data_IF_361074661586
#
_entry.id   IF_361074661586
#
_cell.length_a   1.000
_cell.length_b   1.000
_cell.length_c   1.000
_cell.angle_alpha   90.00
_cell.angle_beta   90.00
_cell.angle_gamma   90.00
#
_symmetry.space_group_name_H-M   'P 1'
#
loop_
_entity.id
_entity.type
_entity.pdbx_description
1 polymer ?
#
# COMPACT_ATOMS: atom_id res chain seq x y z
N UNK A 1 7.73 24.82 -7.61
CA UNK A 1 7.29 23.30 -7.30
C UNK A 1 6.08 22.69 -7.43
N UNK A 2 5.33 22.18 -8.09
CA UNK A 2 4.20 21.84 -8.75
C UNK A 2 2.85 21.27 -7.36
N UNK A 3 1.91 21.56 -7.33
CA UNK A 3 1.25 21.56 -5.82
C UNK A 3 0.64 20.01 -5.96
N UNK A 4 0.16 19.36 -7.52
CA UNK A 4 -0.48 18.53 -7.85
C UNK A 4 0.73 17.25 -7.34
N UNK A 5 2.23 17.74 -8.27
CA UNK A 5 3.19 16.27 -7.80
C UNK A 5 3.53 16.50 -6.17
N UNK A 6 3.55 17.73 -5.19
CA UNK A 6 3.20 17.43 -3.68
C UNK A 6 2.55 16.62 -3.52
N UNK A 7 1.10 16.64 -3.75
CA UNK A 7 0.04 15.57 -3.25
C UNK A 7 0.28 14.47 -3.20
N UNK A 8 0.41 14.04 -4.73
CA UNK A 8 0.91 12.47 -5.44
C UNK A 8 1.91 11.92 -4.39
N UNK A 9 3.14 13.00 -4.38
CA UNK A 9 4.13 12.11 -3.68
C UNK A 9 3.57 12.27 -1.82
N UNK A 10 3.07 12.92 -1.49
CA UNK A 10 2.85 12.67 0.04
C UNK A 10 1.86 11.95 0.00
N UNK A 11 0.93 10.78 -1.03
CA UNK A 11 -0.24 9.77 -0.91
C UNK A 11 0.78 8.71 -1.31
N UNK A 12 2.05 8.61 -2.17
CA UNK A 12 2.45 7.52 -2.14
C UNK A 12 3.59 7.26 -1.15
N UNK A 13 4.01 8.37 -0.52
CA UNK A 13 5.34 8.12 0.69
C UNK A 13 4.05 7.24 1.82
N UNK A 14 2.55 7.88 2.30
CA UNK A 14 2.18 7.64 3.01
C UNK A 14 1.88 5.83 3.27
N UNK A 15 1.24 5.58 1.25
CA UNK A 15 1.14 4.05 1.07
C UNK A 15 2.24 3.51 1.42
N UNK A 16 3.39 4.09 1.31
CA UNK A 16 4.64 3.43 1.53
C UNK A 16 5.27 3.13 2.84
N UNK A 17 4.81 4.07 4.03
CA UNK A 17 4.96 3.86 5.26
C UNK A 17 4.10 3.03 5.99
N UNK A 18 2.24 2.55 5.32
CA UNK A 18 1.92 1.71 5.39
C UNK A 18 1.79 -0.10 5.51
N UNK A 19 2.58 0.55 3.61
CA UNK A 19 3.15 -1.38 3.24
C UNK A 19 4.14 -1.76 4.16
N UNK A 20 5.16 -0.93 4.61
CA UNK A 20 6.47 -1.35 5.38
C UNK A 20 5.65 -1.71 6.41
N UNK A 21 4.93 -1.13 7.16
CA UNK A 21 4.17 -1.54 8.81
C UNK A 21 3.86 -2.86 8.63
N UNK A 22 2.49 -3.25 7.73
CA UNK A 22 1.73 -4.05 7.89
C UNK A 22 2.77 -5.23 6.97
N UNK A 23 3.65 -4.99 6.40
CA UNK A 23 4.31 -6.17 5.81
C UNK A 23 5.56 -6.97 6.82
N UNK A 24 6.06 -5.67 7.60
CA UNK A 24 6.83 -6.25 8.76
C UNK A 24 6.53 -6.92 10.00
N UNK A 25 4.93 -6.19 10.07
CA UNK A 25 4.31 -7.13 10.87
C UNK A 25 3.80 -8.23 10.96
N UNK A 26 3.19 -8.91 9.75
CA UNK A 26 3.15 -9.88 9.06
C UNK A 26 4.13 -10.93 9.24
N UNK A 27 5.09 -10.45 8.72
CA UNK A 27 6.79 -11.13 8.09
C UNK A 27 7.56 -11.71 9.24
N UNK A 28 7.57 -10.48 10.01
CA UNK A 28 8.68 -10.53 10.49
C UNK A 28 8.52 -10.49 12.40
N UNK A 29 8.19 -11.88 12.84
CA UNK A 29 7.99 -12.17 14.08
C UNK A 29 8.96 -12.48 15.34
N UNK A 30 10.22 -12.49 14.39
CA UNK A 30 11.07 -12.84 15.61
C UNK A 30 12.26 -11.94 15.45
N UNK A 31 12.30 -10.65 14.82
CA UNK A 31 13.45 -9.72 15.16
C UNK A 31 14.25 -9.65 16.35
N UNK A 32 14.10 -10.78 17.10
CA UNK A 32 14.97 -10.62 18.57
C UNK A 32 16.03 -10.86 18.57
N UNK A 33 16.72 -11.62 17.32
CA UNK A 33 18.25 -12.28 17.40
C UNK A 33 19.21 -11.91 16.72
N UNK A 34 19.12 -11.01 16.21
CA UNK A 34 20.43 -10.03 15.02
C UNK A 34 19.88 -9.20 14.03
N UNK A 35 20.42 -8.18 13.26
CA UNK A 35 19.36 -7.08 12.62
C UNK A 35 19.44 -7.14 11.22
N UNK A 36 18.96 -8.89 10.52
CA UNK A 36 19.11 -9.44 9.28
C UNK A 36 17.72 -10.36 9.74
N UNK A 37 17.12 -9.70 8.12
CA UNK A 37 15.81 -10.52 7.98
C UNK A 37 16.69 -11.76 7.37
N UNK A 38 15.67 -13.39 7.67
CA UNK A 38 15.86 -14.61 7.05
C UNK A 38 15.35 -14.36 5.64
N UNK A 39 15.84 -15.48 4.58
CA UNK A 39 15.38 -15.63 3.74
C UNK A 39 13.76 -15.58 3.26
N UNK A 40 13.58 -16.24 4.57
CA UNK A 40 12.05 -16.76 4.83
C UNK A 40 11.11 -15.90 4.71
N UNK A 41 11.61 -14.52 5.55
CA UNK A 41 10.91 -13.18 6.01
C UNK A 41 11.53 -12.24 4.77
N UNK A 42 12.46 -12.17 4.10
CA UNK A 42 12.60 -11.46 2.85
C UNK A 42 11.43 -12.13 1.81
N UNK A 43 11.29 -13.51 1.07
CA UNK A 43 10.06 -13.75 0.58
C UNK A 43 8.87 -13.92 0.91
N UNK A 44 8.57 -13.54 2.31
CA UNK A 44 7.44 -12.71 2.64
C UNK A 44 6.92 -11.66 2.71
N UNK A 45 7.86 -10.75 2.92
CA UNK A 45 7.95 -9.12 2.45
C UNK A 45 7.06 -9.00 0.75
N UNK A 46 8.09 -9.58 0.20
CA UNK A 46 8.49 -9.64 -1.37
C UNK A 46 6.90 -10.26 -2.06
N UNK A 47 6.16 -11.38 -1.16
CA UNK A 47 4.49 -12.01 -1.28
C UNK A 47 3.95 -10.89 -0.68
N UNK A 48 4.01 -9.58 0.87
CA UNK A 48 3.05 -8.68 1.10
C UNK A 48 3.01 -7.94 0.07
N UNK A 49 4.53 -7.64 -0.01
CA UNK A 49 4.21 -5.92 -0.86
C UNK A 49 3.59 -6.21 -2.16
N UNK A 50 3.62 -7.55 -2.90
CA UNK A 50 2.77 -7.86 -4.41
C UNK A 50 1.31 -7.52 -3.90
N UNK A 51 1.29 -8.24 -2.69
CA UNK A 51 -0.21 -8.59 -2.55
C UNK A 51 -1.27 -6.89 -2.25
N UNK A 52 -0.56 -6.20 -1.46
CA UNK A 52 -0.48 -5.01 -0.53
C UNK A 52 -0.82 -4.48 -2.12
N UNK A 53 -0.29 -3.71 -2.95
CA UNK A 53 -0.24 -3.24 -3.89
C UNK A 53 -1.58 -3.18 -5.16
N UNK A 54 -1.16 -5.05 -5.34
CA UNK A 54 -2.61 -4.88 -5.77
C UNK A 54 -3.84 -4.66 -5.23
N UNK A 55 -3.71 -5.22 -4.13
CA UNK A 55 -5.07 -5.10 -2.94
C UNK A 55 -5.21 -3.33 -3.67
N UNK A 56 -4.30 -2.90 -3.07
CA UNK A 56 -5.05 -1.20 -2.97
C UNK A 56 -4.87 -0.38 -4.75
N UNK A 57 -4.72 -1.37 -5.34
CA UNK A 57 -5.02 -0.65 -7.38
C UNK A 57 -6.53 -1.24 -7.55
N UNK A 58 -6.90 -2.25 -6.39
CA UNK A 58 -8.26 -2.30 -6.30
C UNK A 58 -9.10 -2.18 -5.83
N UNK A 59 -8.52 -1.34 -4.61
CA UNK A 59 -9.39 -0.51 -3.66
C UNK A 59 -10.21 0.62 -4.82
N UNK A 60 -8.27 1.39 -5.07
CA UNK A 60 -8.53 2.59 -6.17
C UNK A 60 -9.20 2.04 -7.03
N UNK A 61 -9.18 1.34 -7.77
CA UNK A 61 -10.24 1.53 -9.47
C UNK A 61 -11.84 1.86 -8.65
N UNK A 62 -12.26 0.89 -7.71
CA UNK A 62 -13.35 0.81 -7.37
C UNK A 62 -14.15 1.84 -6.40
N UNK A 63 -13.13 2.69 -6.22
CA UNK A 63 -13.40 4.14 -5.23
C UNK A 63 -13.54 5.17 -6.55
N UNK A 64 -12.82 5.64 -7.70
CA UNK A 64 -12.88 6.06 -8.63
C UNK A 64 -14.08 5.80 -9.32
N UNK A 65 -14.37 4.03 -9.72
CA UNK A 65 -16.02 3.74 -10.13
C UNK A 65 -17.20 4.73 -9.40
N UNK A 66 -16.58 4.32 -8.50
CA UNK A 66 -18.05 5.25 -7.73
C UNK A 66 -18.33 6.47 -7.98
N UNK A 67 -16.81 7.33 -7.65
CA UNK A 67 -16.96 8.68 -7.89
C UNK A 67 -17.59 9.38 -9.00
N UNK A 68 -17.36 8.44 -10.16
CA UNK A 68 -17.72 8.09 -11.53
C UNK A 68 -19.11 8.27 -11.73
N UNK A 69 -19.49 7.09 -10.84
CA UNK A 69 -21.30 7.12 -11.08
C UNK A 69 -22.21 7.83 -10.05
N UNK A 70 -21.62 8.83 -9.07
CA UNK A 70 -22.56 9.55 -8.38
C UNK A 70 -23.05 10.76 -9.26
N UNK A 71 -22.64 11.29 -10.57
CA UNK A 71 -23.07 12.58 -11.59
C UNK A 71 -24.52 12.40 -11.65
N UNK A 72 -25.51 10.94 -11.75
CA UNK A 72 -26.55 10.97 -12.31
C UNK A 72 -27.95 10.52 -11.31
N UNK A 73 -28.37 12.09 -10.89
CA UNK A 73 -29.41 12.36 -10.67
C UNK A 73 -30.38 12.55 -11.53
N UNK A 74 -30.74 11.85 -12.48
CA UNK A 74 -31.79 12.11 -13.02
C UNK A 74 -33.54 12.02 -12.40
N UNK A 75 -33.38 13.25 -11.26
CA UNK A 75 -35.00 13.84 -11.16
C UNK A 75 -34.74 15.36 -10.59
#
# INVERSE_FOLDING_TARGET
>A
MNLGVKQESFRIESMMCSLREECVNLCCNDLHNGAELTTDEVHCIDRCSWRYLHTNKIITNVLDRKTQGGGKRLV
#
